data_IF_210067251971
#
_entry.id   IF_210067251971
#
_cell.length_a   1.000
_cell.length_b   1.000
_cell.length_c   1.000
_cell.angle_alpha   90.00
_cell.angle_beta   90.00
_cell.angle_gamma   90.00
#
_symmetry.space_group_name_H-M   'P 1'
#
loop_
_entity.id
_entity.type
_entity.pdbx_description
1 polymer ?
#
# COMPACT_ATOMS: atom_id res chain seq x y z
N UNK A 1 -12.60 15.05 5.37
CA UNK A 1 -11.72 13.98 4.93
C UNK A 1 -12.99 12.87 4.62
N UNK A 2 -12.20 12.29 3.57
CA UNK A 2 -13.14 10.63 3.65
C UNK A 2 -12.61 9.43 4.91
N UNK A 3 -13.67 8.90 4.98
CA UNK A 3 -13.95 7.72 5.64
C UNK A 3 -12.78 6.27 5.39
N UNK A 4 -12.53 5.86 6.78
CA UNK A 4 -11.70 4.43 5.99
C UNK A 4 -12.39 3.40 5.71
N UNK A 5 -13.91 3.48 5.11
CA UNK A 5 -14.04 2.70 4.48
C UNK A 5 -13.87 2.92 2.82
N UNK A 6 -13.05 4.27 2.62
CA UNK A 6 -12.74 4.72 0.91
C UNK A 6 -11.56 3.61 1.07
N UNK A 7 -10.71 4.12 2.07
CA UNK A 7 -9.42 2.77 1.54
C UNK A 7 -9.96 1.58 1.75
N UNK A 8 -10.52 1.00 2.38
CA UNK A 8 -10.62 -0.21 2.85
C UNK A 8 -11.39 -0.50 0.57
N UNK A 9 -12.27 0.24 0.50
CA UNK A 9 -12.56 0.06 -0.85
C UNK A 9 -11.95 -0.08 -1.87
N UNK A 10 -10.99 0.87 -2.09
CA UNK A 10 -9.46 0.95 -2.94
C UNK A 10 -8.96 -0.36 -2.51
N UNK A 11 -8.87 -0.84 -1.47
CA UNK A 11 -7.62 -2.27 -1.35
C UNK A 11 -8.57 -3.43 -1.90
N UNK A 12 -9.87 -3.31 -1.71
CA UNK A 12 -10.76 -4.32 -2.75
C UNK A 12 -10.56 -4.56 -3.84
N UNK A 13 -11.15 -3.16 -4.33
CA UNK A 13 -10.62 -2.51 -6.09
C UNK A 13 -9.76 -3.16 -6.43
N UNK A 14 -8.53 -2.95 -5.78
CA UNK A 14 -6.64 -3.80 -6.41
C UNK A 14 -6.89 -5.33 -6.35
N UNK A 15 -7.97 -5.79 -5.67
CA UNK A 15 -7.83 -7.51 -5.28
C UNK A 15 -7.66 -8.05 -4.21
N UNK A 16 -7.80 -7.09 -2.75
CA UNK A 16 -7.04 -7.83 -1.92
C UNK A 16 -8.38 -8.58 -1.30
N UNK A 17 -8.09 -9.82 -0.43
CA UNK A 17 -9.18 -10.17 0.23
C UNK A 17 -10.08 -9.78 1.04
N UNK A 18 -11.27 -9.64 0.84
CA UNK A 18 -12.12 -8.85 1.85
C UNK A 18 -11.76 -9.41 3.39
N UNK A 19 -11.97 -10.33 3.39
CA UNK A 19 -11.75 -11.07 4.75
C UNK A 19 -10.83 -10.37 5.50
N UNK A 20 -9.70 -10.20 5.50
CA UNK A 20 -8.42 -9.84 5.93
C UNK A 20 -8.35 -8.05 5.66
N UNK A 21 -9.17 -7.56 5.41
CA UNK A 21 -8.92 -5.91 4.87
C UNK A 21 -9.87 -5.21 6.16
N UNK A 22 -9.93 -5.67 6.82
CA UNK A 22 -11.24 -5.47 7.91
C UNK A 22 -10.56 -3.94 9.22
N UNK A 23 -9.26 -4.36 8.50
CA UNK A 23 -8.44 -3.54 9.52
C UNK A 23 -7.98 -2.18 9.30
N UNK A 24 -8.50 -0.93 9.73
CA UNK A 24 -8.26 0.48 9.47
C UNK A 24 -8.35 1.02 10.86
N UNK A 25 -7.11 0.75 11.72
CA UNK A 25 -7.23 0.68 12.80
C UNK A 25 -5.94 1.95 13.13
N UNK A 26 -6.33 3.25 13.52
CA UNK A 26 -5.94 4.39 13.54
C UNK A 26 -4.43 3.84 15.27
N UNK A 27 -3.49 3.71 14.73
CA UNK A 27 -2.55 3.44 16.18
C UNK A 27 -1.99 4.96 16.65
N UNK A 28 -2.38 4.72 17.81
CA UNK A 28 -2.13 6.33 18.65
C UNK A 28 -0.47 5.72 19.75
N UNK A 29 -0.24 4.94 19.66
CA UNK A 29 1.17 4.22 19.33
C UNK A 29 2.38 4.95 18.38
N UNK A 30 3.23 6.15 19.19
CA UNK A 30 4.19 6.34 18.17
C UNK A 30 5.31 5.71 17.97
N UNK A 31 5.32 4.49 17.82
CA UNK A 31 6.00 3.44 17.26
C UNK A 31 5.09 2.17 17.11
N UNK A 32 5.59 1.84 15.88
CA UNK A 32 4.47 0.82 15.64
C UNK A 32 5.52 -0.60 14.65
N UNK A 33 6.28 -1.85 15.15
CA UNK A 33 6.93 -2.81 14.63
C UNK A 33 6.20 -3.89 13.73
N UNK A 34 6.78 -4.23 12.74
CA UNK A 34 6.36 -4.93 11.74
C UNK A 34 5.83 -6.84 12.65
N UNK A 35 6.90 -7.06 13.26
CA UNK A 35 6.50 -7.91 14.17
C UNK A 35 5.04 -7.70 14.83
N UNK A 36 5.04 -6.91 15.46
CA UNK A 36 3.72 -6.52 16.25
C UNK A 36 2.63 -6.56 15.26
N UNK A 37 3.09 -6.18 14.19
CA UNK A 37 1.45 -6.18 13.42
C UNK A 37 1.63 -7.25 12.63
N UNK A 38 2.27 -8.27 12.40
CA UNK A 38 2.66 -9.56 12.01
C UNK A 38 2.06 -10.41 13.16
N UNK A 39 2.09 -10.35 14.79
CA UNK A 39 1.77 -11.07 15.36
C UNK A 39 -0.05 -10.37 15.74
N UNK A 40 -0.30 -9.47 15.91
CA UNK A 40 -1.44 -8.76 15.80
C UNK A 40 -2.37 -9.62 14.37
N UNK A 41 -1.84 -9.88 13.23
CA UNK A 41 -3.03 -9.52 12.32
C UNK A 41 -2.48 -10.84 11.43
N UNK A 42 -1.18 -11.31 11.57
CA UNK A 42 -1.21 -12.41 10.70
C UNK A 42 -0.31 -12.42 9.86
N UNK A 43 -0.46 -13.63 9.11
CA UNK A 43 0.55 -13.72 7.74
C UNK A 43 -0.43 -13.75 6.41
N UNK A 44 -1.35 -13.38 6.39
CA UNK A 44 -2.14 -13.23 5.57
C UNK A 44 -2.36 -12.40 4.88
N UNK A 45 -3.14 -11.67 4.07
CA UNK A 45 -3.31 -10.36 3.39
C UNK A 45 -4.29 -9.23 4.57
N UNK A 46 -3.33 -8.63 4.62
CA UNK A 46 -4.02 -7.04 5.63
C UNK A 46 -3.49 -5.43 5.61
N UNK A 47 -4.23 -4.54 5.31
CA UNK A 47 -3.74 -3.52 5.87
C UNK A 47 -4.38 -2.33 7.04
N UNK A 48 -3.21 -1.78 7.78
CA UNK A 48 -3.29 -1.02 8.77
C UNK A 48 -2.49 0.11 8.29
N UNK A 49 -3.90 1.17 9.10
CA UNK A 49 -3.74 2.69 8.65
C UNK A 49 -3.13 3.00 10.52
N UNK A 50 -1.57 3.40 9.72
CA UNK A 50 -1.36 3.91 11.09
C UNK A 50 -0.66 5.48 11.71
N UNK A 51 -1.30 6.70 9.82
CA UNK A 51 -0.90 7.95 9.83
C UNK A 51 -2.19 7.87 9.30
N UNK A 52 -2.85 9.00 9.94
CA UNK A 52 -4.03 9.52 9.28
C UNK A 52 -3.90 11.74 10.09
N UNK A 53 -3.81 12.07 8.83
CA UNK A 53 -3.90 13.62 9.70
C UNK A 53 -4.24 14.91 8.47
N UNK A 54 -4.51 15.79 8.50
CA UNK A 54 -4.89 16.70 7.62
C UNK A 54 -3.39 17.43 6.28
N UNK A 55 -2.83 16.57 6.69
CA UNK A 55 -1.36 16.45 5.58
C UNK A 55 -0.85 15.34 5.06
N UNK A 56 -0.82 14.54 5.59
CA UNK A 56 -0.21 12.77 5.17
C UNK A 56 -1.27 11.79 5.46
N UNK A 57 -1.54 10.84 4.93
CA UNK A 57 -1.78 9.38 5.52
C UNK A 57 -0.59 8.42 5.55
N UNK A 58 -0.66 7.60 5.78
CA UNK A 58 0.28 6.40 6.07
C UNK A 58 -0.28 5.04 6.55
N UNK A 59 -0.11 3.93 5.42
CA UNK A 59 -0.76 2.92 5.88
C UNK A 59 0.04 1.44 5.37
N UNK A 60 -0.03 0.46 6.36
CA UNK A 60 0.85 -0.73 6.32
C UNK A 60 0.00 -1.94 5.61
N UNK A 61 0.84 -1.80 4.59
CA UNK A 61 0.08 -3.40 3.82
C UNK A 61 0.59 -4.78 3.50
N UNK A 62 0.46 -5.93 3.38
CA UNK A 62 0.69 -6.95 3.97
C UNK A 62 0.07 -7.49 2.55
N UNK A 63 0.50 -8.24 1.32
CA UNK A 63 0.40 -8.73 0.85
C UNK A 63 0.78 -10.04 0.15
N UNK A 64 -0.08 -10.97 -0.33
CA UNK A 64 0.72 -12.38 -0.66
C UNK A 64 0.99 -12.43 -2.26
N UNK A 65 2.12 -13.02 -2.57
CA UNK A 65 2.77 -13.27 -4.07
C UNK A 65 1.16 -13.15 -5.18
N UNK A 66 1.61 -12.54 -6.01
CA UNK A 66 0.72 -12.31 -7.02
C UNK A 66 -0.25 -11.28 -7.04
N UNK A 67 -0.50 -10.49 -5.56
CA UNK A 67 -1.25 -9.61 -4.98
C UNK A 67 -0.51 -7.90 -5.59
N UNK A 68 -1.64 -7.59 -5.44
CA UNK A 68 -0.92 -5.59 -5.29
C UNK A 68 -1.83 -4.86 -5.97
N UNK A 69 -1.62 -3.73 -6.51
CA UNK A 69 -2.26 -2.45 -6.85
C UNK A 69 -2.48 -2.92 -8.72
N UNK A 70 -3.86 -2.67 -9.47
CA UNK A 70 -3.69 -2.80 -10.45
C UNK A 70 -3.37 -1.34 -11.29
N UNK A 71 -3.03 -1.40 -12.24
CA UNK A 71 -3.25 -0.16 -13.35
C UNK A 71 -3.82 1.31 -12.87
N UNK A 72 -3.27 2.43 -12.43
CA UNK A 72 -3.81 3.52 -11.84
C UNK A 72 -2.93 4.58 -11.62
N UNK A 73 -3.56 5.91 -11.35
CA UNK A 73 -2.42 6.71 -11.08
C UNK A 73 -3.43 7.74 -9.64
N UNK A 74 -2.81 8.83 -9.20
CA UNK A 74 -2.95 9.81 -8.73
C UNK A 74 -2.93 11.14 -9.16
N UNK A 75 -4.47 11.67 -9.75
CA UNK A 75 -4.26 13.31 -10.20
C UNK A 75 -4.39 14.65 -9.31
N UNK A 76 -3.86 14.22 -7.40
CA UNK A 76 -4.08 14.96 -6.65
C UNK A 76 -3.13 14.63 -6.07
N UNK A 77 -2.15 13.64 -5.89
CA UNK A 77 -1.03 13.34 -4.70
C UNK A 77 0.00 12.57 -5.20
N UNK A 78 1.25 12.99 -5.19
CA UNK A 78 2.46 11.96 -4.98
C UNK A 78 2.31 11.31 -3.68
N UNK A 79 2.97 10.13 -4.56
CA UNK A 79 2.97 9.06 -3.20
C UNK A 79 4.38 8.20 -3.29
N UNK A 80 4.64 8.09 -2.39
CA UNK A 80 6.16 6.85 -1.97
C UNK A 80 5.60 5.84 -0.78
N UNK A 81 6.58 5.32 -1.39
CA UNK A 81 6.29 3.47 -0.45
C UNK A 81 8.04 3.29 0.03
N UNK A 82 8.17 2.25 1.24
CA UNK A 82 9.13 1.48 1.97
C UNK A 82 8.79 0.56 1.92
N UNK A 83 9.95 -0.35 1.24
CA UNK A 83 9.42 -1.86 0.78
C UNK A 83 10.01 -2.53 2.61
N UNK A 84 9.20 -2.82 3.35
CA UNK A 84 9.33 -3.41 4.43
C UNK A 84 9.83 -4.67 5.18
N UNK A 85 9.14 -5.48 3.78
CA UNK A 85 9.95 -6.84 3.51
C UNK A 85 8.89 -7.45 2.47
N UNK A 86 9.89 -8.94 1.78
CA UNK A 86 9.44 -9.58 0.65
C UNK A 86 10.08 -8.61 -0.67
N UNK A 87 9.43 -9.93 -1.81
CA UNK A 87 10.12 -9.43 -3.21
C UNK A 87 8.75 -8.22 -3.46
N UNK A 88 9.11 -7.34 -4.73
CA UNK A 88 7.61 -7.01 -5.25
C UNK A 88 8.59 -6.12 -6.83
N UNK A 89 7.53 -6.00 -7.50
CA UNK A 89 7.26 -5.47 -8.70
C UNK A 89 6.45 -4.47 -8.96
N UNK A 90 7.48 -3.34 -9.28
CA UNK A 90 6.60 -1.78 -9.54
C UNK A 90 6.85 -1.44 -10.87
N UNK A 91 5.74 -1.34 -11.67
CA UNK A 91 6.03 -0.62 -13.06
C UNK A 91 5.64 0.25 -13.04
N UNK A 92 6.10 1.56 -13.33
CA UNK A 92 5.99 3.59 -13.51
C UNK A 92 5.84 3.41 -14.90
N UNK A 93 5.37 4.02 -15.29
CA UNK A 93 5.25 4.61 -16.77
C UNK A 93 6.46 5.43 -16.82
N UNK A 94 7.23 5.40 -18.13
CA UNK A 94 7.98 6.05 -18.66
C UNK A 94 9.31 5.37 -18.10
N UNK A 95 9.28 4.71 -17.24
CA UNK A 95 10.35 3.92 -16.46
C UNK A 95 10.55 2.27 -16.16
N UNK A 96 9.30 1.56 -16.55
CA UNK A 96 9.42 0.23 -16.96
C UNK A 96 8.94 -0.08 -15.57
N UNK A 97 9.40 -1.82 -15.67
CA UNK A 97 9.13 -2.71 -14.25
C UNK A 97 10.46 -2.45 -13.35
N UNK A 98 10.45 -2.38 -12.55
CA UNK A 98 11.65 -3.07 -11.04
C UNK A 98 11.08 -3.63 -10.07
N UNK A 99 12.64 -4.19 -10.00
CA UNK A 99 12.68 -5.14 -8.80
C UNK A 99 12.67 -4.59 -7.95
N UNK A 100 11.75 -4.77 -6.42
CA UNK A 100 12.51 -4.02 -5.11
C UNK A 100 11.91 -5.01 -3.90
N UNK A 101 13.04 -4.48 -2.78
CA UNK A 101 13.08 -5.37 -1.72
C UNK A 101 13.24 -4.70 -0.36
N UNK A 102 13.36 -5.06 0.39
CA UNK A 102 13.59 -4.65 1.72
C UNK A 102 14.34 -3.48 1.62
N UNK A 103 14.07 -2.39 2.29
CA UNK A 103 14.72 -1.32 2.56
C UNK A 103 14.84 -0.42 1.34
N UNK A 104 14.56 -0.61 -0.01
CA UNK A 104 14.06 -0.53 -0.87
C UNK A 104 13.05 1.16 -0.82
N UNK A 105 12.64 2.08 -1.58
CA UNK A 105 11.83 3.06 -1.17
C UNK A 105 11.77 3.60 -3.11
N UNK A 106 10.40 4.19 -3.20
CA UNK A 106 9.62 4.31 -4.92
C UNK A 106 9.18 5.50 -4.11
N UNK A 107 9.45 6.32 -5.49
CA UNK A 107 8.63 7.33 -5.34
C UNK A 107 7.51 7.47 -6.76
N UNK A 108 6.51 8.10 -6.70
CA UNK A 108 5.43 8.46 -8.19
C UNK A 108 5.18 9.62 -8.14
N UNK A 109 5.18 10.29 -9.41
CA UNK A 109 4.66 11.91 -8.46
C UNK A 109 3.50 11.44 -9.29
N UNK A 110 2.50 12.62 -8.82
CA UNK A 110 1.20 13.00 -8.96
C UNK A 110 1.37 12.80 -11.06
N UNK A 111 -0.15 11.90 -11.61
CA UNK A 111 -0.55 12.13 -12.81
C UNK A 111 0.23 10.78 -13.63
N UNK A 112 1.06 10.08 -12.58
CA UNK A 112 1.65 9.02 -13.25
C UNK A 112 1.54 7.68 -12.85
N UNK A 113 1.47 6.95 -14.40
CA UNK A 113 0.27 4.98 -14.41
C UNK A 113 1.74 4.41 -13.67
N UNK A 114 1.31 3.94 -12.81
CA UNK A 114 1.92 2.77 -11.86
C UNK A 114 1.30 1.92 -11.41
N UNK A 115 1.68 0.51 -11.16
CA UNK A 115 0.66 -1.09 -10.38
C UNK A 115 1.88 -0.98 -9.89
N UNK A 116 1.43 -1.88 -8.99
CA UNK A 116 2.51 -2.81 -8.12
C UNK A 116 1.77 -4.23 -7.92
N UNK A 117 2.89 -5.30 -7.96
CA UNK A 117 2.79 -6.38 -7.71
C UNK A 117 4.03 -7.66 -6.99
N UNK A 118 3.31 -7.57 -5.73
CA UNK A 118 4.29 -8.71 -4.85
C UNK A 118 4.38 -10.21 -5.36
N UNK A 119 5.83 -10.47 -5.29
CA UNK A 119 5.96 -11.49 -6.23
C UNK A 119 6.66 -12.35 -5.02
N UNK A 120 8.07 -13.61 -5.78
CA UNK A 120 8.40 -14.50 -4.55
C UNK A 120 7.15 -15.61 -4.28
N UNK A 121 8.08 -16.07 -3.48
CA UNK A 121 7.44 -16.92 -2.43
C UNK A 121 6.61 -16.62 -0.86
N UNK A 122 6.68 -15.31 -0.64
CA UNK A 122 6.90 -14.49 0.79
C UNK A 122 5.66 -13.58 0.84
N UNK A 123 4.55 -13.43 1.72
CA UNK A 123 4.37 -12.08 1.86
C UNK A 123 5.33 -11.34 1.82
N UNK A 124 5.33 -10.28 0.91
CA UNK A 124 5.78 -8.85 1.04
C UNK A 124 4.68 -7.63 2.10
N UNK A 125 5.66 -6.98 2.33
CA UNK A 125 4.73 -5.69 3.44
C UNK A 125 5.50 -4.31 2.67
N UNK A 126 4.79 -3.35 2.52
CA UNK A 126 5.06 -2.19 1.65
C UNK A 126 4.60 -1.03 2.95
N UNK A 127 4.98 0.47 2.98
CA UNK A 127 4.29 0.88 3.55
C UNK A 127 4.22 2.46 2.63
N UNK A 128 2.72 2.16 2.08
CA UNK A 128 2.24 3.49 1.70
C UNK A 128 1.77 5.20 1.75
N UNK A 129 2.64 6.04 1.41
CA UNK A 129 2.69 7.73 2.04
C UNK A 129 2.07 8.50 1.40
N UNK A 130 1.16 9.09 1.39
CA UNK A 130 0.57 10.14 0.19
C UNK A 130 -0.02 11.19 0.97
N UNK A 131 -0.97 11.73 0.54
CA UNK A 131 -1.67 12.85 0.94
C UNK A 131 -3.15 11.99 1.79
N UNK A 132 -3.81 12.65 2.29
CA UNK A 132 -5.07 11.74 3.51
C UNK A 132 -6.17 11.42 2.42
N UNK A 133 -6.45 11.99 1.60
CA UNK A 133 -7.36 11.47 1.17
C UNK A 133 -7.66 11.38 -0.87
N UNK A 134 -6.30 10.88 -1.08
CA UNK A 134 -6.36 10.47 -2.52
C UNK A 134 -7.68 9.86 -3.50
N UNK A 135 -7.56 10.22 -4.91
CA UNK A 135 -8.17 9.86 -5.80
C UNK A 135 -7.22 8.82 -6.65
N UNK A 136 -8.19 7.78 -7.23
CA UNK A 136 -7.25 6.64 -7.80
C UNK A 136 -7.98 6.91 -9.16
N UNK A 137 -7.54 6.95 -10.42
CA UNK A 137 -7.88 6.71 -11.56
C UNK A 137 -7.67 5.11 -11.93
N UNK A 138 -8.12 4.69 -12.37
CA UNK A 138 -8.12 3.09 -12.73
C UNK A 138 -8.13 3.45 -14.48
N UNK A 139 -6.50 2.20 -14.93
CA UNK A 139 -6.77 1.76 -16.88
C UNK A 139 -6.87 0.40 -16.67
N UNK A 140 -6.99 0.37 -18.06
CA UNK A 140 -6.80 -0.88 -18.32
C UNK A 140 -5.73 -1.72 -18.36
#
# INVERSE_FOLDING_TARGET
MKSDSDVKRVLLDDGLDGENISIFHMYENKCVSLEDLRDKHGMGSWAVRIAYNDRFGGVIIQQQPGEGNRKHYHPDADENWVIMDGEWEWWIDGVGTTKVSKGDIIVVPTGVWHHIKCVGSTPGVRYAITAPDVNHVYGD
#
